data_IF_765443101696
#
_entry.id   IF_765443101696
#
_cell.length_a   1.000
_cell.length_b   1.000
_cell.length_c   1.000
_cell.angle_alpha   90.00
_cell.angle_beta   90.00
_cell.angle_gamma   90.00
#
_symmetry.space_group_name_H-M   'P 1'
#
loop_
_entity.id
_entity.type
_entity.pdbx_description
1 polymer ?
#
# COMPACT_ATOMS: atom_id res chain seq x y z
N UNK A 1 6.97 -27.61 -18.01
CA UNK A 1 7.04 -26.83 -16.94
C UNK A 1 6.58 -25.20 -16.97
N UNK A 2 5.22 -25.23 -16.30
CA UNK A 2 4.70 -24.09 -15.82
C UNK A 2 6.02 -22.95 -15.54
N UNK A 3 5.80 -21.63 -16.47
CA UNK A 3 6.26 -20.56 -15.64
C UNK A 3 5.62 -20.00 -14.41
N UNK A 4 6.89 -19.61 -13.41
CA UNK A 4 5.59 -19.48 -11.78
C UNK A 4 6.72 -17.82 -11.73
N UNK A 5 5.14 -16.63 -11.36
CA UNK A 5 6.01 -15.74 -10.50
C UNK A 5 5.36 -15.78 -9.18
N UNK A 6 5.45 -15.10 -7.90
CA UNK A 6 4.95 -14.99 -7.18
C UNK A 6 5.93 -13.16 -6.86
N UNK A 7 4.48 -12.61 -6.40
CA UNK A 7 4.34 -11.28 -5.86
C UNK A 7 4.01 -10.91 -4.71
N UNK A 8 4.84 -10.29 -4.17
CA UNK A 8 4.66 -9.69 -2.45
C UNK A 8 3.25 -8.92 -2.78
N UNK A 9 2.24 -8.90 -1.76
CA UNK A 9 1.09 -8.11 -1.91
C UNK A 9 1.83 -6.74 -0.78
N UNK A 10 2.50 -7.10 0.26
CA UNK A 10 2.90 -5.80 0.35
C UNK A 10 4.04 -5.19 -0.10
N UNK A 11 4.99 -5.54 -0.46
CA UNK A 11 6.10 -4.53 -1.68
C UNK A 11 5.73 -4.76 -2.94
N UNK A 12 5.30 -5.33 -3.24
CA UNK A 12 5.07 -5.65 -5.09
C UNK A 12 6.26 -6.13 -5.44
N UNK A 13 7.23 -6.89 -4.99
CA UNK A 13 8.21 -7.13 -5.31
C UNK A 13 7.95 -8.76 -5.83
N UNK A 14 8.28 -9.22 -7.44
CA UNK A 14 7.96 -10.08 -8.24
C UNK A 14 9.45 -10.90 -7.50
N UNK A 15 9.63 -12.53 -7.27
CA UNK A 15 9.91 -13.84 -7.38
C UNK A 15 9.81 -14.45 -8.34
N UNK A 16 10.43 -14.12 -9.13
CA UNK A 16 10.25 -15.48 -10.36
C UNK A 16 10.93 -16.87 -10.02
N UNK A 17 10.16 -18.00 -9.71
CA UNK A 17 10.47 -19.21 -9.06
C UNK A 17 10.67 -20.38 -9.97
N UNK A 18 11.81 -20.81 -10.11
CA UNK A 18 12.07 -22.26 -10.96
C UNK A 18 11.96 -23.03 -10.47
N UNK A 19 10.63 -23.56 -10.52
CA UNK A 19 10.35 -25.15 -9.69
C UNK A 19 8.91 -24.83 -9.50
N UNK A 20 8.25 -26.50 -9.62
CA UNK A 20 7.15 -26.85 -9.13
C UNK A 20 6.72 -27.00 -7.99
N UNK A 21 7.31 -26.52 -6.96
CA UNK A 21 7.37 -26.84 -5.49
C UNK A 21 7.65 -25.56 -4.75
N UNK A 22 6.73 -25.13 -3.76
CA UNK A 22 7.23 -23.70 -3.10
C UNK A 22 6.77 -23.67 -2.05
N UNK A 23 7.29 -23.05 -0.88
CA UNK A 23 6.71 -22.33 0.07
C UNK A 23 6.24 -20.78 0.62
N UNK A 24 5.40 -19.89 0.74
CA UNK A 24 5.36 -19.53 1.08
C UNK A 24 5.10 -18.61 2.70
N UNK A 25 5.46 -17.77 3.02
CA UNK A 25 6.09 -17.05 4.21
C UNK A 25 5.72 -15.65 4.36
N UNK A 26 4.48 -15.46 3.10
CA UNK A 26 3.93 -14.11 3.69
C UNK A 26 2.46 -14.15 2.76
N UNK A 27 1.58 -13.04 2.71
CA UNK A 27 0.94 -12.83 1.49
C UNK A 27 1.14 -12.51 0.30
N UNK A 28 0.65 -13.44 -0.81
CA UNK A 28 1.63 -13.00 -1.73
C UNK A 28 0.11 -13.44 -2.95
N UNK A 29 0.52 -12.70 -4.37
CA UNK A 29 -0.03 -13.26 -5.60
C UNK A 29 0.74 -14.30 -6.33
N UNK A 30 0.17 -15.46 -6.36
CA UNK A 30 1.11 -16.56 -7.26
C UNK A 30 0.48 -16.43 -9.10
N UNK A 31 1.27 -16.36 -9.74
CA UNK A 31 0.76 -16.28 -11.11
C UNK A 31 1.18 -17.37 -11.74
N UNK A 32 0.62 -18.16 -12.24
CA UNK A 32 0.59 -19.19 -13.05
C UNK A 32 0.71 -19.53 -14.76
N UNK A 33 1.67 -19.01 -15.76
CA UNK A 33 1.86 -19.23 -17.17
C UNK A 33 1.19 -20.26 -17.97
N UNK A 34 -0.24 -20.59 -17.30
CA UNK A 34 -0.96 -22.08 -18.05
C UNK A 34 -2.49 -21.41 -18.02
N UNK A 35 -2.78 -21.94 -19.41
CA UNK A 35 -4.65 -21.37 -19.24
C UNK A 35 -5.42 -22.03 -18.62
N UNK A 36 -6.32 -21.84 -17.69
CA UNK A 36 -7.19 -22.64 -17.14
C UNK A 36 -7.99 -24.03 -17.43
N UNK A 37 -7.76 -23.68 -18.74
CA UNK A 37 -8.52 -25.20 -19.73
C UNK A 37 -7.05 -25.79 -19.48
N UNK A 38 -6.31 -25.98 -19.28
CA UNK A 38 -5.75 -27.11 -19.25
C UNK A 38 -4.86 -27.41 -18.00
N UNK A 39 -5.68 -26.83 -16.90
CA UNK A 39 -5.94 -27.34 -15.00
C UNK A 39 -6.88 -28.65 -15.57
N UNK A 40 -6.44 -29.53 -14.65
CA UNK A 40 -7.07 -30.56 -14.47
C UNK A 40 -7.81 -31.11 -13.77
N UNK A 41 -7.02 -30.48 -12.30
CA UNK A 41 -8.00 -30.34 -10.63
C UNK A 41 -7.05 -29.25 -9.96
N UNK A 42 -7.55 -28.59 -9.31
CA UNK A 42 -7.09 -27.81 -7.93
C UNK A 42 -7.23 -28.60 -6.54
N UNK A 43 -6.61 -28.89 -5.73
CA UNK A 43 -7.24 -30.01 -4.62
C UNK A 43 -6.20 -29.31 -3.52
N UNK A 44 -6.98 -28.95 -1.90
CA UNK A 44 -6.53 -28.42 -0.80
C UNK A 44 -6.12 -29.55 -0.04
N UNK A 45 -5.00 -29.46 0.30
CA UNK A 45 -4.75 -30.98 1.52
C UNK A 45 -4.42 -29.85 2.85
N UNK A 46 -4.74 -29.85 3.67
CA UNK A 46 -5.11 -28.71 5.16
C UNK A 46 -4.76 -27.24 4.85
N UNK A 47 -3.63 -26.42 5.22
CA UNK A 47 -3.16 -25.61 4.19
C UNK A 47 -2.37 -25.15 3.06
N UNK A 48 -2.33 -26.60 2.14
CA UNK A 48 -1.30 -26.40 1.08
C UNK A 48 -2.22 -26.88 -0.10
N UNK A 49 -2.11 -26.32 -1.09
CA UNK A 49 -2.53 -26.07 -2.36
C UNK A 49 -1.83 -27.02 -4.34
N UNK A 50 -2.60 -27.89 -4.57
CA UNK A 50 -2.01 -28.37 -5.18
C UNK A 50 -2.50 -28.40 -6.43
N UNK A 51 -1.69 -28.16 -7.50
CA UNK A 51 -2.39 -27.84 -9.05
C UNK A 51 -2.26 -28.53 -9.82
N UNK A 52 -3.02 -30.09 -10.54
CA UNK A 52 -2.28 -31.23 -11.38
C UNK A 52 -3.28 -30.20 -12.78
N UNK A 53 -2.23 -30.45 -14.14
CA UNK A 53 -2.32 -29.99 -14.79
C UNK A 53 -2.88 -30.77 -15.82
N UNK A 54 -3.25 -31.07 -17.22
CA UNK A 54 -4.02 -31.85 -17.80
C UNK A 54 -2.60 -32.69 -18.52
N UNK A 55 -1.70 -32.28 -18.22
CA UNK A 55 0.10 -33.00 -19.24
C UNK A 55 0.67 -33.93 -18.00
N UNK A 56 -0.17 -33.82 -16.68
CA UNK A 56 0.30 -34.53 -15.68
C UNK A 56 1.60 -33.36 -14.67
N UNK A 57 1.90 -33.20 -15.24
CA UNK A 57 2.32 -31.86 -14.13
C UNK A 57 1.64 -31.56 -12.98
N UNK A 58 2.05 -31.32 -11.80
CA UNK A 58 1.81 -30.59 -10.35
C UNK A 58 2.44 -29.80 -10.31
N UNK A 59 1.76 -28.84 -9.92
CA UNK A 59 2.59 -27.12 -8.97
C UNK A 59 1.76 -27.02 -7.21
N UNK A 60 2.61 -27.71 -6.41
CA UNK A 60 2.69 -28.17 -4.96
C UNK A 60 2.56 -26.66 -4.52
N UNK A 61 1.90 -25.94 -3.70
CA UNK A 61 2.17 -24.51 -2.74
C UNK A 61 1.58 -25.06 -1.31
N UNK A 62 2.81 -24.86 -0.58
CA UNK A 62 3.19 -24.84 0.79
C UNK A 62 2.38 -23.54 1.44
N UNK A 63 1.63 -23.75 2.58
CA UNK A 63 0.75 -23.02 3.05
C UNK A 63 0.03 -21.97 2.03
N UNK A 64 -0.18 -21.80 1.22
CA UNK A 64 -1.39 -21.11 0.36
C UNK A 64 -2.68 -20.81 0.90
N UNK A 65 -3.07 -21.88 1.97
CA UNK A 65 -4.11 -21.23 2.52
C UNK A 65 -3.97 -20.63 4.32
N UNK A 66 -2.26 -20.53 4.86
CA UNK A 66 -2.40 -19.82 6.08
C UNK A 66 -2.25 -18.09 5.86
N UNK A 67 -2.69 -17.73 4.73
CA UNK A 67 -2.49 -16.44 4.66
C UNK A 67 -3.51 -15.76 3.56
N UNK A 68 -3.54 -14.91 3.53
CA UNK A 68 -4.56 -13.95 2.42
C UNK A 68 -3.83 -14.13 0.64
N UNK A 69 -3.46 -15.20 0.22
CA UNK A 69 -3.23 -15.57 -1.01
C UNK A 69 -3.89 -15.49 -2.09
N UNK A 70 -3.56 -14.60 -2.93
CA UNK A 70 -4.14 -14.78 -4.41
C UNK A 70 -3.64 -16.05 -5.55
N UNK A 71 -4.64 -16.80 -6.62
CA UNK A 71 -4.07 -17.08 -7.43
C UNK A 71 -4.54 -17.17 -8.82
N UNK A 72 -3.74 -16.63 -9.86
CA UNK A 72 -3.99 -15.99 -10.97
C UNK A 72 -3.32 -16.78 -12.00
N UNK A 73 -3.91 -17.08 -13.01
CA UNK A 73 -3.41 -17.67 -14.43
C UNK A 73 -3.03 -17.03 -15.38
N UNK A 74 -2.11 -16.56 -16.23
CA UNK A 74 -1.65 -16.04 -17.39
C UNK A 74 -2.14 -17.30 -18.63
N UNK A 75 -3.03 -16.72 -19.42
CA UNK A 75 -3.12 -17.36 -20.62
C UNK A 75 -1.75 -17.43 -21.61
N UNK A 76 -1.87 -18.20 -22.91
CA UNK A 76 -0.53 -17.57 -24.09
C UNK A 76 -1.14 -15.66 -24.66
N UNK A 77 -2.40 -15.66 -24.80
CA UNK A 77 -3.08 -14.03 -24.73
C UNK A 77 -2.09 -13.29 -24.11
N UNK A 78 -1.30 -13.19 -22.72
CA UNK A 78 -0.99 -12.57 -21.73
C UNK A 78 -2.68 -12.37 -20.78
N UNK A 79 -3.72 -12.84 -21.05
CA UNK A 79 -4.59 -12.53 -20.35
C UNK A 79 -4.45 -13.03 -18.90
N UNK A 80 -4.68 -12.11 -18.08
CA UNK A 80 -4.50 -12.45 -16.28
C UNK A 80 -6.18 -12.98 -15.36
N UNK A 81 -6.30 -14.47 -15.33
CA UNK A 81 -7.49 -15.07 -14.74
C UNK A 81 -7.62 -15.28 -12.62
N UNK A 82 -8.27 -14.62 -12.15
CA UNK A 82 -8.17 -14.79 -10.97
C UNK A 82 -9.31 -16.26 -10.80
N UNK A 83 -8.31 -16.99 -9.99
CA UNK A 83 -9.16 -17.84 -9.40
C UNK A 83 -9.82 -17.74 -8.11
N UNK A 84 -10.89 -17.73 -7.84
CA UNK A 84 -11.59 -18.58 -6.88
C UNK A 84 -11.32 -19.47 -6.34
N UNK A 85 -10.49 -20.11 -5.54
CA UNK A 85 -10.39 -21.33 -5.09
C UNK A 85 -11.40 -21.45 -4.32
N UNK A 86 -11.62 -20.96 -3.04
CA UNK A 86 -12.83 -21.29 -1.73
C UNK A 86 -13.95 -20.51 -2.11
N UNK A 87 -14.92 -21.15 -1.68
CA UNK A 87 -16.38 -20.42 -1.41
C UNK A 87 -15.88 -19.41 0.40
N UNK A 88 -17.12 -18.83 0.64
CA UNK A 88 -17.12 -18.01 1.61
C UNK A 88 -16.75 -18.62 3.00
N UNK A 89 -17.33 -20.26 2.87
CA UNK A 89 -17.08 -21.12 4.08
C UNK A 89 -15.65 -21.34 3.90
N UNK A 90 -14.75 -21.41 2.86
CA UNK A 90 -13.57 -21.63 3.06
C UNK A 90 -13.57 -23.22 2.03
N UNK A 91 -14.21 -23.70 1.83
CA UNK A 91 -14.54 -25.26 0.89
C UNK A 91 -14.19 -24.68 -0.73
N UNK A 92 -13.52 -25.72 -1.05
CA UNK A 92 -12.68 -25.57 -2.38
C UNK A 92 -14.19 -25.44 -3.40
N UNK A 93 -14.44 -24.45 -4.18
CA UNK A 93 -15.31 -24.39 -5.21
C UNK A 93 -14.99 -25.38 -6.48
N UNK A 94 -16.24 -26.27 -7.00
CA UNK A 94 -16.48 -27.49 -8.20
C UNK A 94 -17.49 -27.20 -8.62
N UNK A 95 -17.16 -26.54 -10.09
CA UNK A 95 -15.89 -25.88 -10.58
C UNK A 95 -15.76 -24.88 -9.74
N UNK A 96 -14.50 -24.56 -10.16
CA UNK A 96 -13.46 -22.93 -9.94
C UNK A 96 -13.95 -21.71 -10.86
N UNK A 97 -14.43 -20.64 -10.24
CA UNK A 97 -14.57 -19.46 -10.97
C UNK A 97 -13.26 -18.66 -11.21
N UNK A 98 -13.61 -18.28 -12.18
CA UNK A 98 -12.40 -17.69 -12.70
C UNK A 98 -13.09 -15.89 -13.01
N UNK A 99 -12.08 -14.77 -12.84
CA UNK A 99 -12.66 -13.36 -13.26
C UNK A 99 -11.40 -13.02 -14.01
N UNK A 100 -11.43 -12.00 -14.69
CA UNK A 100 -10.69 -11.63 -15.80
C UNK A 100 -9.90 -10.53 -14.94
N UNK A 101 -8.93 -10.47 -14.89
CA UNK A 101 -7.92 -9.00 -14.88
C UNK A 101 -7.18 -8.65 -15.92
N UNK A 102 -7.05 -7.31 -15.73
CA UNK A 102 -5.91 -6.48 -16.70
C UNK A 102 -4.63 -6.18 -15.85
N UNK A 103 -4.65 -6.47 -14.66
CA UNK A 103 -3.22 -6.41 -13.70
C UNK A 103 -3.11 -7.05 -12.63
N UNK A 104 -2.57 -7.38 -11.94
CA UNK A 104 -2.20 -7.69 -10.57
C UNK A 104 -2.41 -6.83 -9.18
N UNK A 105 -2.60 -5.73 -9.69
CA UNK A 105 -2.04 -4.36 -8.56
C UNK A 105 -3.35 -4.57 -7.83
N UNK A 106 -4.25 -4.88 -8.74
CA UNK A 106 -5.80 -4.55 -7.39
C UNK A 106 -5.44 -6.00 -6.67
N UNK A 107 -4.93 -7.19 -6.94
CA UNK A 107 -4.58 -8.04 -5.87
C UNK A 107 -3.45 -7.62 -4.34
N UNK A 108 -2.77 -6.30 -4.88
CA UNK A 108 -1.92 -5.94 -3.59
C UNK A 108 -2.35 -5.17 -2.60
N UNK A 109 -1.76 -4.79 -1.36
CA UNK A 109 -1.70 -4.34 -0.30
C UNK A 109 -1.66 -2.98 -0.64
N UNK A 110 -2.72 -1.83 -0.48
CA UNK A 110 -1.89 -0.56 -0.95
C UNK A 110 -2.10 0.07 -2.28
N UNK A 111 -2.90 -0.85 -2.88
CA UNK A 111 -2.92 -0.33 -4.19
C UNK A 111 -4.36 0.73 -4.15
N UNK A 112 -4.43 1.52 -4.91
CA UNK A 112 -5.09 2.32 -4.93
C UNK A 112 -6.25 2.27 -5.59
N UNK A 113 -7.36 2.50 -4.28
CA UNK A 113 -8.90 1.20 -4.14
C UNK A 113 -9.73 2.40 -4.74
N UNK A 114 -10.15 1.67 -6.34
CA UNK A 114 -11.66 1.49 -6.17
C UNK A 114 -11.62 -0.20 -5.60
N UNK A 115 -12.07 -0.43 -4.48
CA UNK A 115 -12.02 -1.49 -3.56
C UNK A 115 -12.46 -3.15 -4.28
N UNK A 116 -11.67 -3.27 -5.49
CA UNK A 116 -11.63 -4.83 -5.77
C UNK A 116 -12.32 -5.47 -4.83
N UNK A 117 -13.02 -6.09 -4.58
CA UNK A 117 -13.99 -7.17 -3.76
C UNK A 117 -14.33 -8.50 -4.69
N UNK A 118 -13.63 -9.53 -4.75
CA UNK A 118 -13.63 -10.75 -5.53
C UNK A 118 -14.93 -11.92 -4.87
N UNK A 119 -15.32 -11.44 -3.68
CA UNK A 119 -15.90 -12.17 -2.68
C UNK A 119 -16.98 -12.06 -2.53
N UNK A 120 -18.32 -11.18 -3.30
CA UNK A 120 -19.50 -11.18 -3.86
C UNK A 120 -20.50 -11.68 -4.73
N UNK A 121 -20.25 -13.24 -4.69
CA UNK A 121 -21.32 -14.29 -5.48
C UNK A 121 -21.93 -15.01 -4.18
N UNK A 122 -22.18 -14.26 -3.66
CA UNK A 122 -23.48 -14.85 -2.63
C UNK A 122 -24.08 -13.86 -1.42
N UNK A 123 -25.30 -13.83 -1.39
CA UNK A 123 -26.29 -12.97 -1.29
C UNK A 123 -26.12 -11.84 -1.39
N UNK A 124 -27.33 -10.65 -1.62
CA UNK A 124 -27.44 -8.99 -1.61
C UNK A 124 -26.81 -8.44 -1.79
N UNK A 125 -26.83 -7.83 -3.17
CA UNK A 125 -25.78 -6.50 -3.37
C UNK A 125 -25.79 -5.18 -2.90
N UNK A 126 -24.26 -4.63 -2.71
CA UNK A 126 -23.76 -3.38 -3.13
C UNK A 126 -22.49 -3.20 -3.69
N UNK A 127 -21.97 -3.19 -5.07
CA UNK A 127 -20.51 -2.62 -5.10
C UNK A 127 -19.68 -3.83 -5.74
N UNK A 128 -19.19 -3.76 -6.50
CA UNK A 128 -17.99 -4.11 -6.99
C UNK A 128 -18.28 -5.30 -8.35
N UNK A 129 -18.06 -4.89 -9.74
CA UNK A 129 -18.76 -5.02 -11.04
C UNK A 129 -18.11 -6.64 -10.87
N UNK A 130 -19.02 -7.88 -11.24
CA UNK A 130 -18.27 -8.65 -12.67
C UNK A 130 -19.41 -8.35 -13.71
N UNK A 131 -18.48 -8.17 -14.63
CA UNK A 131 -18.40 -8.13 -16.45
C UNK A 131 -20.46 -8.33 -16.49
N UNK A 132 -21.42 -7.69 -16.83
CA UNK A 132 -22.14 -8.29 -17.68
C UNK A 132 -22.44 -7.67 -19.22
N UNK A 133 -22.24 -8.12 -20.17
CA UNK A 133 -22.00 -7.52 -21.80
C UNK A 133 -23.54 -6.81 -22.01
N UNK A 134 -23.09 -5.53 -22.05
CA UNK A 134 -24.27 -4.47 -22.92
C UNK A 134 -23.33 -3.73 -23.23
N UNK A 135 -23.19 -3.90 -25.04
CA UNK A 135 -22.87 -3.28 -26.21
C UNK A 135 -23.97 -2.21 -26.46
N UNK A 136 -23.61 -1.19 -25.52
CA UNK A 136 -24.52 0.30 -26.05
C UNK A 136 -23.40 1.39 -26.29
N UNK A 137 -22.59 1.41 -27.05
CA UNK A 137 -22.55 3.05 -27.24
C UNK A 137 -22.94 4.39 -27.13
N UNK A 138 -22.65 4.94 -25.81
CA UNK A 138 -23.00 6.11 -25.84
C UNK A 138 -22.50 7.39 -25.49
N UNK A 139 -21.41 8.22 -25.34
CA UNK A 139 -20.95 9.55 -24.47
C UNK A 139 -20.04 9.55 -23.34
N UNK A 140 -19.14 10.15 -23.95
CA UNK A 140 -18.08 10.69 -23.12
C UNK A 140 -18.48 11.44 -21.79
N UNK A 141 -17.80 11.55 -20.68
CA UNK A 141 -18.07 12.58 -19.75
C UNK A 141 -16.50 11.67 -19.06
N UNK A 142 -15.32 12.41 -18.83
CA UNK A 142 -14.28 12.42 -18.50
C UNK A 142 -14.26 13.02 -17.05
N UNK A 143 -14.57 12.15 -16.18
CA UNK A 143 -13.71 12.51 -14.35
C UNK A 143 -13.28 11.09 -13.75
N UNK A 144 -12.37 10.58 -14.53
CA UNK A 144 -11.53 9.61 -13.35
C UNK A 144 -11.40 10.31 -12.23
N UNK A 145 -12.00 10.21 -11.27
CA UNK A 145 -11.34 10.99 -10.35
C UNK A 145 -9.98 10.63 -10.39
N UNK A 146 -9.04 11.50 -9.65
CA UNK A 146 -7.43 11.16 -9.64
C UNK A 146 -7.50 10.43 -8.49
N UNK A 147 -6.72 9.33 -8.31
CA UNK A 147 -6.45 7.99 -7.20
C UNK A 147 -5.04 8.32 -6.96
N UNK A 148 -4.48 8.96 -7.53
CA UNK A 148 -2.69 8.87 -7.27
C UNK A 148 -2.21 9.73 -6.08
N UNK A 149 -1.96 8.79 -5.33
CA UNK A 149 -1.30 9.32 -3.96
C UNK A 149 -0.48 10.43 -4.14
N UNK A 150 0.06 11.35 -3.54
CA UNK A 150 1.41 11.93 -3.78
C UNK A 150 2.65 11.67 -2.79
N UNK A 151 3.44 12.08 -2.83
CA UNK A 151 4.70 11.56 -2.81
C UNK A 151 4.89 11.77 -0.87
N UNK A 152 5.70 11.59 0.00
CA UNK A 152 5.44 11.73 1.08
C UNK A 152 6.25 12.75 1.18
N UNK A 153 5.77 13.23 2.40
CA UNK A 153 6.34 14.87 2.71
C UNK A 153 8.32 14.34 3.16
N UNK A 154 9.12 15.38 2.53
CA UNK A 154 9.88 15.36 3.32
C UNK A 154 10.40 16.29 3.80
N UNK A 155 10.91 16.23 5.04
CA UNK A 155 11.37 16.87 6.71
C UNK A 155 12.64 17.83 6.23
N UNK A 156 12.77 19.01 6.02
CA UNK A 156 13.77 19.77 6.15
C UNK A 156 14.43 20.01 7.38
N UNK A 157 13.29 20.74 8.23
CA UNK A 157 13.38 21.18 9.48
C UNK A 157 12.60 20.82 10.49
N UNK A 158 13.26 20.56 11.49
CA UNK A 158 12.60 20.05 12.61
C UNK A 158 13.08 20.15 14.04
N UNK A 159 12.55 21.56 14.77
CA UNK A 159 13.91 22.03 16.13
C UNK A 159 12.54 22.44 16.39
N UNK A 160 13.16 23.67 17.56
CA UNK A 160 12.36 24.98 18.06
C UNK A 160 11.79 25.42 17.68
N UNK A 161 11.95 25.87 16.37
CA UNK A 161 11.55 26.77 15.67
C UNK A 161 10.06 26.75 14.51
N UNK A 162 9.72 25.05 14.76
CA UNK A 162 9.09 24.75 13.84
C UNK A 162 10.06 23.39 12.91
N UNK A 163 8.24 22.95 12.28
CA UNK A 163 8.63 21.56 11.71
C UNK A 163 7.98 22.09 9.96
N UNK A 164 9.48 21.98 8.48
CA UNK A 164 9.00 22.31 7.69
C UNK A 164 9.85 21.26 6.63
N UNK A 165 9.25 21.15 5.66
CA UNK A 165 9.99 20.75 4.23
C UNK A 165 9.14 20.82 2.98
N UNK A 166 9.35 20.18 2.39
CA UNK A 166 9.09 19.50 0.77
C UNK A 166 8.12 18.71 0.88
N UNK A 167 7.01 19.17 -0.39
CA UNK A 167 5.95 17.93 -0.40
C UNK A 167 5.30 18.09 -1.96
N UNK A 168 4.36 17.31 -2.37
CA UNK A 168 3.40 18.01 -4.30
C UNK A 168 2.63 18.87 -3.44
N UNK A 169 3.10 19.73 -4.90
CA UNK A 169 2.25 21.22 -4.86
C UNK A 169 0.37 21.13 -4.24
N UNK A 170 0.24 21.79 -3.71
CA UNK A 170 -1.37 21.51 -3.75
C UNK A 170 -1.91 20.52 -2.61
N UNK A 171 -1.28 19.35 -2.36
CA UNK A 171 -1.51 18.40 -1.37
C UNK A 171 -1.46 19.50 0.10
N UNK A 172 -1.93 18.39 1.06
CA UNK A 172 -1.75 18.59 2.47
C UNK A 172 -1.17 17.66 3.46
N UNK A 173 0.09 18.29 4.01
CA UNK A 173 0.50 17.44 5.25
C UNK A 173 0.03 17.81 6.43
N UNK A 174 -0.53 16.45 7.23
CA UNK A 174 -1.00 15.75 8.02
C UNK A 174 0.49 15.00 9.03
N UNK A 175 0.21 15.92 10.14
CA UNK A 175 0.93 15.51 11.25
C UNK A 175 0.42 15.21 12.26
N UNK A 176 0.46 13.75 12.78
CA UNK A 176 -0.42 13.37 14.26
C UNK A 176 0.81 13.06 15.03
N UNK A 177 0.25 13.53 16.69
CA UNK A 177 1.60 13.40 17.96
C UNK A 177 0.92 11.93 18.27
N UNK A 178 1.70 11.86 19.35
CA UNK A 178 1.88 10.36 20.19
C UNK A 178 0.35 10.36 20.59
N UNK A 179 -0.29 10.93 20.96
CA UNK A 179 -1.75 11.39 21.68
C UNK A 179 -2.55 11.24 20.91
N UNK A 180 -2.92 11.21 19.19
CA UNK A 180 -3.55 11.45 18.40
C UNK A 180 -3.89 12.99 17.74
N UNK A 181 -3.68 13.67 18.36
CA UNK A 181 -3.94 15.38 17.89
C UNK A 181 -3.37 15.38 16.88
N UNK A 182 -4.07 16.11 15.47
CA UNK A 182 -3.35 16.34 14.07
C UNK A 182 -3.51 17.73 13.92
N UNK A 183 -2.13 17.97 13.21
CA UNK A 183 -1.56 19.25 12.58
C UNK A 183 -1.83 19.35 10.81
N UNK A 184 -2.24 20.19 10.44
CA UNK A 184 -2.79 20.31 9.04
C UNK A 184 -1.94 21.46 8.63
N UNK A 185 -1.04 21.12 7.31
CA UNK A 185 -0.74 22.45 6.68
C UNK A 185 -0.95 22.08 5.50
N UNK A 186 -1.46 23.05 4.01
CA UNK A 186 -1.31 23.17 2.53
C UNK A 186 0.28 23.13 2.03
N UNK A 187 0.29 22.19 1.19
CA UNK A 187 1.83 22.50 0.48
C UNK A 187 1.70 23.58 -0.55
N UNK A 188 2.62 24.62 -0.60
CA UNK A 188 2.64 25.78 -1.56
C UNK A 188 2.57 25.41 -2.91
N UNK A 189 2.41 26.22 -3.98
CA UNK A 189 2.73 25.79 -4.97
C UNK A 189 4.19 25.70 -5.74
N UNK A 190 5.18 25.82 -4.74
CA UNK A 190 6.47 25.96 -4.83
C UNK A 190 7.13 24.27 -4.07
N UNK A 191 6.17 24.10 -3.77
CA UNK A 191 6.40 22.71 -2.97
C UNK A 191 6.81 22.64 -1.60
N UNK A 192 6.73 23.94 -1.29
CA UNK A 192 7.22 24.03 0.75
C UNK A 192 5.93 24.18 1.29
N UNK A 193 6.37 23.75 2.81
CA UNK A 193 5.34 23.67 3.30
C UNK A 193 6.06 23.99 4.90
N UNK A 194 5.70 24.50 5.68
CA UNK A 194 6.05 24.81 7.16
C UNK A 194 5.19 25.07 8.19
N UNK A 195 5.26 24.66 9.73
CA UNK A 195 4.04 24.11 10.93
C UNK A 195 5.09 25.28 11.80
N UNK A 196 4.31 26.15 12.81
CA UNK A 196 4.75 26.95 13.56
C UNK A 196 3.83 27.26 14.42
N UNK A 197 3.85 26.43 16.27
CA UNK A 197 5.26 26.28 16.45
C UNK A 197 5.41 24.93 15.97
N UNK A 198 6.50 24.12 16.55
CA UNK A 198 6.17 22.74 16.15
C UNK A 198 5.25 21.74 16.89
N UNK A 199 4.65 20.77 16.08
CA UNK A 199 3.48 20.14 16.98
C UNK A 199 4.05 19.25 17.42
N UNK A 200 5.07 18.32 17.80
CA UNK A 200 5.72 17.66 18.05
C UNK A 200 6.58 17.97 19.08
N UNK A 201 6.75 17.22 20.89
CA UNK A 201 7.61 17.53 21.52
C UNK A 201 9.55 16.90 21.47
N UNK A 202 10.16 17.68 21.86
CA UNK A 202 11.83 17.31 22.03
C UNK A 202 11.68 15.62 22.51
N UNK A 203 11.75 14.71 21.49
CA UNK A 203 11.92 13.10 21.46
C UNK A 203 10.68 12.35 21.06
N UNK A 204 9.44 12.99 21.21
CA UNK A 204 8.12 12.50 20.92
C UNK A 204 8.23 11.75 19.56
N UNK A 205 7.51 10.65 19.79
CA UNK A 205 7.01 10.02 18.29
C UNK A 205 5.96 10.37 17.56
N UNK A 206 5.58 10.60 16.36
CA UNK A 206 4.67 10.89 15.54
C UNK A 206 4.54 9.90 14.14
N UNK A 207 3.49 10.92 13.71
CA UNK A 207 3.47 10.54 12.00
C UNK A 207 3.33 11.35 11.00
N UNK A 208 4.04 11.62 9.96
CA UNK A 208 3.49 12.38 8.96
C UNK A 208 2.97 11.61 7.94
N UNK A 209 1.82 12.03 7.11
CA UNK A 209 1.52 11.93 5.52
C UNK A 209 1.55 13.53 4.97
N UNK A 210 1.10 13.01 3.33
CA UNK A 210 0.24 14.48 2.97
C UNK A 210 -0.72 13.56 2.12
N UNK A 211 -1.35 14.34 1.57
CA UNK A 211 -3.25 14.03 1.27
C UNK A 211 -3.17 15.03 0.29
N UNK A 212 -3.60 14.66 -1.11
CA UNK A 212 -3.73 15.39 -2.53
C UNK A 212 -5.41 15.95 -2.33
N UNK A 213 -5.25 17.08 -3.06
CA UNK A 213 -6.92 17.52 -3.35
C UNK A 213 -8.01 16.59 -3.57
N UNK A 214 -7.59 15.90 -4.05
CA UNK A 214 -8.67 14.22 -4.52
C UNK A 214 -9.01 13.56 -3.68
N UNK A 215 -8.26 13.56 -2.31
CA UNK A 215 -8.43 12.93 -1.13
C UNK A 215 -7.44 11.67 -0.83
N UNK A 216 -6.72 11.49 -2.40
CA UNK A 216 -5.50 9.91 -1.99
C UNK A 216 -4.44 10.44 -0.93
N UNK A 217 -4.09 9.70 0.00
CA UNK A 217 -2.76 9.84 0.89
C UNK A 217 -1.70 9.13 0.69
N UNK A 218 -0.51 9.64 1.04
CA UNK A 218 0.95 9.15 0.77
C UNK A 218 1.36 7.79 1.75
N UNK A 219 0.63 7.54 2.54
CA UNK A 219 0.78 6.68 3.42
C UNK A 219 1.27 7.73 5.23
N UNK A 220 1.19 6.95 5.74
CA UNK A 220 2.20 7.64 7.34
C UNK A 220 3.53 6.98 7.16
N UNK A 221 4.16 8.35 7.70
CA UNK A 221 5.52 7.90 8.05
C UNK A 221 5.91 8.03 9.38
N UNK A 222 7.19 7.25 10.21
CA UNK A 222 7.43 7.58 11.06
C UNK A 222 8.14 9.49 11.52
N UNK A 223 7.78 10.51 12.47
CA UNK A 223 8.15 11.44 12.90
C UNK A 223 8.71 11.45 14.56
N UNK A 224 10.32 12.16 14.63
CA UNK A 224 10.61 12.47 15.95
C UNK A 224 10.29 13.31 16.41
N UNK A 225 10.65 14.28 17.03
CA UNK A 225 10.24 16.03 17.59
C UNK A 225 11.61 16.05 17.68
N UNK A 226 12.30 16.72 16.81
CA UNK A 226 13.52 17.26 17.15
C UNK A 226 13.97 18.26 17.99
N UNK A 227 15.24 18.68 18.49
CA UNK A 227 15.45 19.63 19.32
C UNK A 227 15.24 20.97 19.54
N UNK A 228 14.68 21.17 20.73
CA UNK A 228 14.10 22.60 20.77
C UNK A 228 14.61 23.28 21.96
N UNK A 229 15.70 22.68 21.81
CA UNK A 229 16.38 23.61 22.89
C UNK A 229 16.73 25.37 22.51
N UNK A 230 16.60 25.79 22.86
CA UNK A 230 17.01 27.45 22.68
C UNK A 230 18.67 27.51 23.18
N UNK A 231 19.63 28.23 22.49
CA UNK A 231 21.08 28.21 22.74
C UNK A 231 20.61 29.16 24.06
N UNK A 232 21.00 28.51 25.12
CA UNK A 232 21.19 29.11 26.47
C UNK A 232 22.39 30.07 26.28
N UNK A 233 22.16 31.60 25.93
CA UNK A 233 23.39 32.20 26.58
C UNK A 233 23.58 32.16 27.82
N UNK A 234 25.21 32.04 28.22
CA UNK A 234 25.48 32.09 28.96
C UNK A 234 25.80 33.68 29.65
N UNK A 235 24.77 34.44 30.35
CA UNK A 235 25.08 35.72 30.97
C UNK A 235 26.51 35.26 31.71
N UNK A 236 27.52 35.46 31.56
CA UNK A 236 28.53 35.66 32.18
C UNK A 236 28.59 36.58 32.84
N UNK A 237 27.55 36.46 33.71
CA UNK A 237 27.99 38.02 35.35
C UNK A 237 29.21 38.03 35.79
N UNK A 238 30.18 38.25 35.26
CA UNK A 238 31.12 38.89 36.21
C UNK A 238 30.70 40.74 36.07
N UNK A 239 29.47 40.60 36.53
CA UNK A 239 29.71 42.18 38.00
C UNK A 239 30.92 41.58 38.65
N UNK A 240 31.88 42.14 39.34
CA UNK A 240 32.22 43.91 39.04
C UNK A 240 33.74 44.08 39.86
N UNK A 241 34.73 44.54 38.89
CA UNK A 241 35.79 45.56 39.55
C UNK A 241 35.89 46.57 39.19
N UNK A 242 34.80 47.65 39.06
CA UNK A 242 34.86 48.44 39.00
C UNK A 242 36.26 49.61 39.78
N UNK A 243 37.14 50.09 39.78
CA UNK A 243 38.35 50.06 40.28
C UNK A 243 38.42 51.23 39.64
N UNK A 244 37.40 52.51 39.91
CA UNK A 244 37.02 54.04 39.31
C UNK A 244 38.33 54.57 40.35
N UNK A 245 39.24 55.23 40.36
CA UNK A 245 39.93 55.75 41.18
C UNK A 245 39.86 57.19 41.86
N UNK A 246 39.27 57.47 43.15
CA UNK A 246 38.96 58.62 43.49
C UNK A 246 39.94 59.48 43.51
N UNK A 247 40.44 60.88 42.46
CA UNK A 247 41.11 61.93 43.00
C UNK A 247 40.69 62.55 44.00
#
# INVERSE_FOLDING_TARGET
>A
MADISIISKETAQQVEHIGNSFKLGEPVVVVIDVAPEEVASIDRSGNNLTITLKNGEQIYIENYFAADNSLVFKNDQNQLLLAQVTDASGAILDPISYLNLEEVTPLLYGAESEAFVPWLVGAVGIGGLAAAVTSTSDSSDDTRSDITPPQKPIITKNNGDGLSGTGEAGSTVIVKDSQGNQTEIKVGEDGKWSIEPNPLNEGEQGTIEAVDPAGNSSGQSPVTGGDQTVPQATLDTLLTNDTTPGL
#
